data_IF_759146660117
#
_entry.id   IF_759146660117
#
_cell.length_a   1.000
_cell.length_b   1.000
_cell.length_c   1.000
_cell.angle_alpha   90.00
_cell.angle_beta   90.00
_cell.angle_gamma   90.00
#
_symmetry.space_group_name_H-M   'P 1'
#
loop_
_entity.id
_entity.type
_entity.pdbx_description
1 polymer ?
#
# COMPACT_ATOMS: atom_id res chain seq x y z
N UNK A 1 1.31 3.33 12.57
CA UNK A 1 1.02 3.52 10.75
C UNK A 1 0.55 3.09 10.15
N UNK A 2 -0.70 3.44 9.51
CA UNK A 2 -1.40 3.37 7.90
C UNK A 2 -0.81 3.37 7.22
N UNK A 3 -1.00 1.85 6.46
CA UNK A 3 -0.38 1.98 5.12
C UNK A 3 -0.89 1.16 3.83
N UNK A 4 -0.59 1.79 2.95
CA UNK A 4 -1.63 1.36 1.85
C UNK A 4 -0.62 0.71 0.80
N UNK A 5 -0.26 -0.79 0.84
CA UNK A 5 0.05 -1.70 -0.56
C UNK A 5 -0.52 -1.39 -1.85
N UNK A 6 -0.28 -1.48 -2.88
CA UNK A 6 -0.70 -1.80 -4.19
C UNK A 6 -0.86 -3.08 -4.33
N UNK A 7 -1.48 -3.74 -4.88
CA UNK A 7 -1.39 -4.92 -5.37
C UNK A 7 -0.48 -6.09 -5.33
N UNK A 8 0.67 -5.02 -6.64
CA UNK A 8 1.78 -5.32 -6.81
C UNK A 8 3.17 -5.46 -5.52
N UNK A 9 3.00 -4.62 -4.83
CA UNK A 9 4.34 -4.65 -3.42
C UNK A 9 3.31 -5.59 -2.62
N UNK A 10 2.02 -5.99 -2.92
CA UNK A 10 1.68 -7.05 -1.36
C UNK A 10 1.84 -8.25 -2.34
N UNK A 11 1.44 -8.89 -3.47
CA UNK A 11 1.89 -9.76 -3.53
C UNK A 11 3.48 -10.05 -4.07
N UNK A 12 4.60 -9.24 -3.88
CA UNK A 12 5.88 -9.10 -3.97
C UNK A 12 6.31 -9.41 -2.29
N UNK A 13 5.53 -8.98 -2.04
CA UNK A 13 5.77 -8.88 -0.22
C UNK A 13 5.22 -10.55 0.06
N UNK A 14 4.68 -11.11 -0.24
CA UNK A 14 4.22 -12.80 -0.28
C UNK A 14 5.07 -13.51 -0.87
N UNK A 15 5.47 -13.56 -1.88
CA UNK A 15 6.20 -13.91 -2.94
C UNK A 15 7.81 -13.95 -2.61
N UNK A 16 8.25 -13.03 -2.01
CA UNK A 16 9.62 -12.86 -2.19
C UNK A 16 10.22 -12.75 -0.61
N UNK A 17 10.88 -13.02 0.03
CA UNK A 17 11.47 -13.02 1.23
C UNK A 17 12.07 -12.19 1.56
N UNK A 18 12.01 -10.60 0.28
CA UNK A 18 12.84 -9.59 0.75
C UNK A 18 12.32 -8.81 1.49
N UNK A 19 12.94 -7.05 1.49
CA UNK A 19 12.41 -6.09 1.89
C UNK A 19 11.16 -5.98 2.12
N UNK A 20 10.00 -7.15 1.21
CA UNK A 20 8.69 -5.99 1.43
C UNK A 20 8.15 -6.87 2.23
N UNK A 21 8.66 -8.16 2.17
CA UNK A 21 8.34 -8.97 3.51
C UNK A 21 8.41 -8.45 5.20
N UNK A 22 9.69 -7.55 5.21
CA UNK A 22 9.35 -7.21 6.52
C UNK A 22 8.36 -5.85 6.99
N UNK A 23 7.31 -5.06 5.77
CA UNK A 23 6.54 -4.44 6.02
C UNK A 23 5.15 -5.76 6.42
N UNK A 24 5.40 -6.88 6.24
CA UNK A 24 4.24 -7.90 6.34
C UNK A 24 4.47 -8.59 8.10
N UNK A 25 5.59 -8.70 8.43
CA UNK A 25 6.40 -8.98 9.72
C UNK A 25 5.89 -7.72 10.93
N UNK A 26 6.07 -6.15 10.02
CA UNK A 26 5.64 -5.07 10.91
C UNK A 26 4.24 -5.17 10.83
N UNK A 27 3.21 -5.55 10.27
CA UNK A 27 1.91 -5.92 10.70
C UNK A 27 1.80 -7.09 11.59
N UNK A 28 1.90 -7.93 11.22
CA UNK A 28 2.35 -9.06 11.90
C UNK A 28 2.16 -8.60 13.81
N UNK A 29 3.57 -7.82 13.93
CA UNK A 29 3.70 -7.31 14.74
C UNK A 29 2.53 -6.14 15.81
N UNK A 30 1.94 -5.92 14.54
CA UNK A 30 0.85 -4.76 15.08
C UNK A 30 1.85 -3.57 15.25
N UNK A 31 2.72 -3.07 14.27
CA UNK A 31 3.37 -1.75 14.36
C UNK A 31 3.07 -0.61 13.60
N UNK A 32 2.16 -1.48 12.38
CA UNK A 32 1.60 -1.20 11.10
C UNK A 32 0.42 -1.82 10.92
N UNK A 33 -0.51 -1.05 10.64
CA UNK A 33 -2.13 -1.35 10.14
C UNK A 33 -2.31 -0.97 8.49
N UNK A 34 -2.25 -2.63 7.68
CA UNK A 34 -2.34 -2.42 6.46
C UNK A 34 -3.99 -2.09 6.06
N UNK A 35 -3.99 -1.50 4.77
CA UNK A 35 -5.22 -1.56 3.92
C UNK A 35 -5.22 -1.71 2.65
N UNK A 36 -6.29 -2.19 2.18
CA UNK A 36 -6.79 -2.65 0.55
C UNK A 36 -8.20 -2.06 0.23
N UNK A 37 -8.01 -2.33 -1.09
CA UNK A 37 -9.08 -2.24 -1.77
C UNK A 37 -9.54 -3.45 -2.10
N UNK A 38 -8.51 -4.41 -2.50
CA UNK A 38 -8.60 -5.33 -3.73
C UNK A 38 -9.36 -6.71 -2.21
N UNK A 39 -10.87 -7.18 -2.85
CA UNK A 39 -11.14 -8.41 -2.28
C UNK A 39 -10.38 -9.45 -1.88
N UNK A 40 -10.21 -9.88 -0.67
CA UNK A 40 -9.94 -10.95 -0.34
C UNK A 40 -8.97 -12.34 -1.11
N UNK A 41 -10.14 -12.82 -1.98
CA UNK A 41 -9.91 -13.58 -2.88
C UNK A 41 -9.01 -13.10 -4.10
N UNK A 42 -8.44 -11.75 -4.60
CA UNK A 42 -7.58 -10.87 -5.38
C UNK A 42 -6.44 -11.43 -4.84
N UNK A 43 -6.05 -11.41 -3.37
CA UNK A 43 -5.09 -11.04 -2.68
C UNK A 43 -4.72 -12.46 -2.52
N UNK A 44 -3.06 -12.58 -2.05
CA UNK A 44 -2.75 -14.10 -1.43
C UNK A 44 -3.08 -13.76 0.06
N UNK A 45 -3.68 -15.59 0.67
CA UNK A 45 -3.96 -15.50 1.80
C UNK A 45 -3.31 -15.03 3.44
N UNK A 46 -2.01 -14.82 3.05
CA UNK A 46 -1.58 -13.98 4.27
C UNK A 46 -1.52 -12.46 4.15
N UNK A 47 -1.62 -11.80 3.14
CA UNK A 47 -1.68 -10.74 3.47
C UNK A 47 -3.31 -9.95 3.17
N UNK A 48 -4.45 -10.99 2.61
CA UNK A 48 -5.41 -10.87 3.21
C UNK A 48 -6.45 -10.88 4.99
N UNK A 49 -4.97 -11.86 5.70
CA UNK A 49 -5.75 -11.56 7.12
C UNK A 49 -5.04 -10.77 8.05
N UNK A 50 -4.23 -9.47 7.13
CA UNK A 50 -3.74 -8.79 7.70
C UNK A 50 -4.23 -7.25 7.33
N UNK A 51 -4.22 -7.33 6.47
CA UNK A 51 -4.60 -6.03 5.39
C UNK A 51 -6.69 -5.97 5.78
N UNK A 52 -6.80 -4.48 6.39
CA UNK A 52 -8.18 -4.03 6.65
C UNK A 52 -8.52 -3.98 5.53
N UNK A 53 -9.91 -4.31 4.30
CA UNK A 53 -10.81 -3.96 3.40
C UNK A 53 -11.30 -2.53 3.34
N UNK A 54 -10.71 -1.61 2.78
CA UNK A 54 -11.88 -0.32 3.36
C UNK A 54 -12.67 0.05 0.89
N UNK A 55 -13.60 0.68 1.70
CA UNK A 55 -14.16 1.05 0.19
C UNK A 55 -13.24 2.41 -0.51
N UNK A 56 -12.68 2.00 -1.75
CA UNK A 56 -12.08 3.65 -2.00
C UNK A 56 -12.90 4.84 -2.08
N UNK A 57 -12.31 5.91 -1.75
CA UNK A 57 -12.25 7.32 -1.47
C UNK A 57 -13.02 7.62 -3.11
N UNK A 58 -13.54 8.77 -3.55
CA UNK A 58 -14.23 9.33 -4.94
C UNK A 58 -13.19 10.16 -5.20
N UNK A 59 -12.45 9.97 -6.45
CA UNK A 59 -11.34 11.30 -6.49
C UNK A 59 -11.18 11.67 -7.99
N UNK A 60 -10.87 12.61 -8.38
CA UNK A 60 -10.55 13.25 -9.56
C UNK A 60 -9.49 12.33 -9.90
N UNK A 61 -9.22 12.03 -11.13
CA UNK A 61 -8.37 11.12 -12.27
C UNK A 61 -7.21 11.72 -11.69
N UNK A 62 -5.98 11.31 -11.07
CA UNK A 62 -4.76 12.16 -10.72
C UNK A 62 -3.33 11.22 -11.34
N UNK A 63 -3.95 9.87 -12.02
CA UNK A 63 -2.70 9.48 -12.96
C UNK A 63 -3.46 9.66 -14.55
N UNK A 64 -2.47 10.51 -15.52
CA UNK A 64 -2.88 10.35 -16.93
C UNK A 64 -3.24 9.62 -17.61
N UNK A 65 -3.80 8.80 -17.78
CA UNK A 65 -4.47 7.52 -18.77
C UNK A 65 -4.59 6.48 -18.07
N UNK A 66 -4.77 5.95 -17.28
CA UNK A 66 -5.32 4.77 -16.28
C UNK A 66 -6.05 5.06 -15.53
N UNK A 67 -7.24 4.35 -15.22
CA UNK A 67 -8.24 4.62 -14.18
C UNK A 67 -7.75 3.69 -13.27
N UNK A 68 -6.84 2.90 -13.38
CA UNK A 68 -6.80 1.64 -12.76
C UNK A 68 -5.42 2.15 -11.21
N UNK A 69 -4.90 2.92 -11.81
CA UNK A 69 -3.88 3.73 -11.08
C UNK A 69 -3.92 4.29 -9.76
N UNK A 70 -5.37 5.19 -9.82
CA UNK A 70 -6.05 5.77 -9.02
C UNK A 70 -6.70 4.90 -8.01
N UNK A 71 -6.97 3.83 -8.20
CA UNK A 71 -7.11 2.57 -6.73
C UNK A 71 -6.88 3.22 -5.50
N UNK A 72 -5.25 2.95 -6.03
CA UNK A 72 -4.90 2.81 -4.62
C UNK A 72 -4.35 4.33 -3.78
N UNK A 73 -4.07 5.27 -4.83
CA UNK A 73 -4.32 6.63 -4.29
C UNK A 73 -6.06 6.52 -3.56
N UNK A 74 -7.15 6.73 -4.17
CA UNK A 74 -8.26 6.38 -3.31
C UNK A 74 -8.62 5.84 -2.26
N UNK A 75 -8.13 4.69 -2.27
CA UNK A 75 -7.84 3.89 -1.09
C UNK A 75 -6.62 3.85 0.00
N UNK A 76 -5.68 4.98 -0.22
CA UNK A 76 -4.61 5.15 0.87
C UNK A 76 -6.06 6.86 1.13
N UNK A 77 -6.42 7.71 0.66
CA UNK A 77 -7.25 8.55 1.06
C UNK A 77 -8.50 8.32 1.82
N UNK A 78 -9.54 7.17 1.54
CA UNK A 78 -10.57 6.16 2.52
C UNK A 78 -9.99 5.76 3.77
N UNK A 79 -8.43 5.19 3.82
CA UNK A 79 -7.77 4.75 4.66
C UNK A 79 -7.19 5.58 5.41
N UNK A 80 -7.22 7.08 5.20
CA UNK A 80 -6.54 7.85 5.78
C UNK A 80 -4.82 7.55 6.14
N UNK A 81 -4.43 7.01 5.12
CA UNK A 81 -3.22 6.76 5.33
C UNK A 81 -1.49 7.34 5.66
N UNK A 82 -0.57 7.14 6.38
CA UNK A 82 0.28 7.41 6.54
C UNK A 82 1.50 7.73 5.32
N UNK A 83 1.11 6.53 4.67
CA UNK A 83 1.86 6.07 3.59
C UNK A 83 1.46 5.54 2.79
N UNK A 84 1.74 5.21 1.43
CA UNK A 84 1.20 4.67 0.05
C UNK A 84 2.64 3.76 -0.12
N UNK A 85 2.52 2.69 -0.79
CA UNK A 85 3.77 1.97 -0.50
C UNK A 85 3.07 1.20 -2.32
N UNK A 86 4.12 1.29 -3.27
CA UNK A 86 3.93 0.97 -4.50
C UNK A 86 5.00 0.67 -5.32
N UNK A 87 5.20 -0.37 -5.81
CA UNK A 87 6.14 -1.07 -7.16
C UNK A 87 5.83 -0.16 -8.59
N UNK A 88 4.82 0.50 -8.75
CA UNK A 88 4.97 0.81 -10.38
C UNK A 88 4.95 2.02 -10.07
N UNK A 89 6.34 2.60 -11.12
CA UNK A 89 7.17 3.97 -11.46
C UNK A 89 5.86 5.02 -11.92
N UNK A 90 4.94 4.61 -12.36
CA UNK A 90 3.60 5.69 -12.58
C UNK A 90 3.12 6.55 -11.08
N UNK A 91 2.71 5.41 -10.74
CA UNK A 91 2.61 5.83 -9.13
C UNK A 91 3.60 6.89 -8.04
N UNK A 92 4.72 6.37 -8.51
CA UNK A 92 6.31 6.40 -7.45
C UNK A 92 6.42 7.77 -8.39
N UNK A 93 6.36 7.90 -9.56
CA UNK A 93 6.80 9.49 -9.61
C UNK A 93 5.83 10.81 -9.31
N UNK A 94 4.32 10.31 -8.86
CA UNK A 94 3.66 11.26 -8.25
C UNK A 94 4.53 12.08 -7.04
N UNK A 95 5.48 11.05 -6.23
CA UNK A 95 5.91 11.40 -5.11
C UNK A 95 5.11 11.72 -4.15
N UNK A 96 4.15 11.82 -3.82
CA UNK A 96 3.15 12.22 -2.73
C UNK A 96 1.72 12.43 -3.38
N UNK A 97 0.53 11.92 -2.94
CA UNK A 97 -0.52 12.56 -3.15
C UNK A 97 -1.42 13.22 -1.94
N UNK A 98 -1.41 13.97 -1.92
CA UNK A 98 -2.65 14.84 -0.75
C UNK A 98 -2.11 14.80 0.48
N UNK A 99 -0.47 14.99 0.20
CA UNK A 99 -0.13 15.51 1.59
C UNK A 99 0.54 13.55 2.40
N UNK A 100 0.24 12.87 1.19
CA UNK A 100 0.62 11.10 1.92
C UNK A 100 1.30 11.21 1.08
N UNK A 101 3.05 10.70 1.75
CA UNK A 101 3.98 10.16 0.53
C UNK A 101 3.83 8.75 0.32
N UNK A 102 4.42 8.58 -1.06
CA UNK A 102 4.37 7.84 -1.74
C UNK A 102 6.17 7.25 -2.08
N UNK A 103 6.03 5.83 -1.46
CA UNK A 103 7.34 4.84 -1.33
C UNK A 103 7.34 3.85 -2.26
N UNK A 104 9.02 3.89 -2.45
CA UNK A 104 9.14 1.84 -3.19
C UNK A 104 9.16 1.01 -1.91
N UNK A 105 8.65 0.09 -1.70
CA UNK A 105 8.75 -1.06 -0.66
C UNK A 105 10.43 -1.07 0.48
N UNK A 106 10.99 -0.88 -0.82
CA UNK A 106 12.65 -0.53 -0.04
C UNK A 106 13.24 0.53 0.83
N UNK A 107 12.34 1.43 0.73
CA UNK A 107 12.09 2.81 1.28
C UNK A 107 10.89 3.01 2.25
N UNK A 108 10.21 2.94 2.13
CA UNK A 108 9.28 2.37 3.19
C UNK A 108 9.65 1.79 4.28
N UNK A 109 10.64 0.57 3.92
CA UNK A 109 10.89 -0.41 5.47
C UNK A 109 11.72 0.70 6.35
N UNK A 110 12.52 1.51 5.51
CA UNK A 110 13.84 2.47 6.38
C UNK A 110 12.51 3.51 7.65
N UNK A 111 11.04 3.49 7.27
CA UNK A 111 10.38 4.78 7.92
C UNK A 111 9.57 3.91 8.64
N UNK A 112 9.56 2.46 8.73
CA UNK A 112 9.51 1.83 9.36
C UNK A 112 9.74 1.86 11.30
N UNK A 113 8.38 2.36 11.88
CA UNK A 113 9.40 2.55 13.11
C UNK A 113 10.25 1.42 13.97
N UNK A 114 11.35 1.74 14.12
CA UNK A 114 12.14 1.22 15.08
C UNK A 114 11.34 1.11 16.32
N UNK A 115 10.63 -0.01 16.76
CA UNK A 115 9.95 -0.76 17.96
C UNK A 115 11.14 -0.91 18.75
#
# INVERSE_FOLDING_TARGET
>A
MRLVLDTNAALSALLWHGTPGKLIDAAQRRVVALFTSAPPAEVADGYAALASVVIPAVIAPAVPRDPPDDIVLATALAAQADLIISGDMRVLNLKSYQGIPILAPAEAVKRLPQG
#
